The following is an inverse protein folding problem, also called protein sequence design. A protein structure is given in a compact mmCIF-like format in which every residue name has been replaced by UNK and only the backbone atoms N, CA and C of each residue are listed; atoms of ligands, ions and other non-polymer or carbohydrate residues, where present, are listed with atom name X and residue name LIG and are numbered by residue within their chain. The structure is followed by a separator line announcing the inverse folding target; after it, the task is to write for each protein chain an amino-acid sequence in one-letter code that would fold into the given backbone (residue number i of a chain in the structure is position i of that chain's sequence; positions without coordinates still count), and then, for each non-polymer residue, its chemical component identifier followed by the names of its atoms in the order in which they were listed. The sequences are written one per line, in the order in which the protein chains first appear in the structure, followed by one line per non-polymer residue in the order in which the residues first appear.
data_IF_890045300629
#
_entry.id   IF_890045300629
#
_cell.length_a   1.000
_cell.length_b   1.000
_cell.length_c   1.000
_cell.angle_alpha   90.00
_cell.angle_beta   90.00
_cell.angle_gamma   90.00
#
_symmetry.space_group_name_H-M   'P 1'
#
loop_
_entity.id
_entity.type
_entity.pdbx_description
1 polymer ?
#
# COMPACT_ATOMS: atom_id res chain seq x y z
N UNK A 1 7.37 -7.35 -7.50
CA UNK A 1 8.55 -7.69 -8.02
C UNK A 1 9.12 -9.54 -6.89
N UNK A 2 9.29 -8.91 -5.90
CA UNK A 2 9.71 -9.84 -4.81
C UNK A 2 8.63 -11.25 -5.01
N UNK A 3 7.53 -11.32 -4.75
CA UNK A 3 6.65 -12.37 -5.41
C UNK A 3 7.31 -13.41 -6.42
N UNK A 4 7.71 -12.64 -7.35
CA UNK A 4 8.09 -13.37 -8.87
C UNK A 4 9.70 -13.75 -8.66
N UNK A 5 10.20 -13.21 -8.06
CA UNK A 5 11.49 -13.98 -7.52
C UNK A 5 11.36 -15.03 -6.85
N UNK A 6 10.50 -15.02 -5.57
CA UNK A 6 10.08 -16.22 -4.46
C UNK A 6 9.63 -17.26 -6.16
N UNK A 7 8.70 -16.89 -6.71
CA UNK A 7 8.42 -17.78 -7.65
C UNK A 7 9.63 -18.53 -8.33
N UNK A 8 10.77 -17.63 -8.95
CA UNK A 8 11.89 -18.43 -9.86
C UNK A 8 12.59 -19.45 -8.93
N UNK A 9 13.45 -18.49 -7.49
CA UNK A 9 13.99 -18.98 -6.75
C UNK A 9 13.06 -20.68 -6.72
N UNK A 10 12.11 -21.00 -6.20
CA UNK A 10 11.32 -22.57 -6.22
C UNK A 10 11.46 -23.47 -7.35
N UNK A 11 11.05 -22.33 -8.30
CA UNK A 11 11.43 -23.60 -9.86
C UNK A 11 12.20 -23.52 -10.37
N UNK A 12 13.20 -23.09 -9.87
CA UNK A 12 14.83 -22.75 -10.91
C UNK A 12 16.12 -23.59 -9.94
N UNK A 13 15.54 -23.46 -8.13
CA UNK A 13 16.72 -23.89 -7.41
C UNK A 13 17.70 -23.15 -7.52
N UNK A 14 17.76 -21.87 -8.14
CA UNK A 14 18.79 -21.02 -8.27
C UNK A 14 18.93 -20.18 -7.20
N UNK A 15 20.13 -20.76 -6.14
CA UNK A 15 20.40 -19.87 -4.59
C UNK A 15 20.59 -18.30 -4.93
N UNK A 16 20.92 -18.01 -6.27
CA UNK A 16 21.33 -16.77 -5.91
C UNK A 16 20.31 -15.62 -5.87
N UNK A 17 19.03 -15.93 -6.34
CA UNK A 17 18.08 -15.33 -6.19
C UNK A 17 17.29 -14.65 -4.29
N UNK A 18 18.11 -15.10 -3.72
CA UNK A 18 18.30 -14.92 -2.65
C UNK A 18 18.54 -13.51 -2.23
N UNK A 19 20.05 -13.44 -2.92
CA UNK A 19 20.39 -11.51 -2.37
C UNK A 19 19.32 -10.62 -3.74
N UNK A 20 18.77 -11.08 -5.05
CA UNK A 20 18.01 -10.34 -5.76
C UNK A 20 16.54 -10.15 -4.72
N UNK A 21 16.17 -11.13 -3.86
CA UNK A 21 15.26 -10.55 -3.35
C UNK A 21 15.61 -10.11 -2.00
N UNK A 22 16.84 -9.98 -1.16
CA UNK A 22 17.23 -9.54 -0.21
C UNK A 22 16.97 -7.88 -0.41
N UNK A 23 18.43 -7.40 -1.86
CA UNK A 23 17.95 -6.04 -2.49
C UNK A 23 16.64 -5.74 -2.87
N UNK A 24 15.60 -6.60 -3.33
CA UNK A 24 14.43 -5.21 -3.73
C UNK A 24 13.83 -5.44 -2.19
N UNK A 25 13.99 -6.27 -1.12
CA UNK A 25 13.55 -6.15 -0.19
C UNK A 25 13.77 -4.91 0.93
N UNK A 26 15.22 -5.00 0.99
CA UNK A 26 16.50 -3.89 1.24
C UNK A 26 15.36 -2.24 1.03
N UNK A 27 15.56 -2.45 -0.56
CA UNK A 27 15.02 -1.07 -1.68
C UNK A 27 13.18 -0.81 -0.73
N UNK A 28 12.59 -2.01 -0.71
CA UNK A 28 11.48 -1.84 -0.25
C UNK A 28 11.29 -1.23 1.42
N UNK A 29 12.22 -1.64 1.95
CA UNK A 29 12.13 -1.44 3.61
C UNK A 29 12.66 0.62 3.38
N UNK A 30 13.26 0.84 2.81
CA UNK A 30 13.91 2.44 2.52
C UNK A 30 12.52 2.86 1.81
N UNK A 31 11.82 2.46 1.27
CA UNK A 31 10.09 3.21 0.84
C UNK A 31 9.31 3.29 2.01
N UNK A 32 8.38 2.04 2.17
CA UNK A 32 7.86 1.35 3.64
C UNK A 32 8.01 0.42 4.41
N UNK A 33 8.07 0.37 5.63
CA UNK A 33 8.38 -0.45 6.89
C UNK A 33 7.34 -1.54 6.49
N UNK A 34 6.33 -1.61 5.76
CA UNK A 34 5.14 -2.46 5.17
C UNK A 34 6.00 -4.05 4.79
N UNK A 35 6.77 -3.64 3.69
CA UNK A 35 7.61 -4.19 3.25
C UNK A 35 8.36 -5.57 4.54
N UNK A 36 8.59 -5.22 5.86
CA UNK A 36 8.61 -5.93 6.54
C UNK A 36 7.44 -7.70 7.13
N UNK A 37 6.15 -6.87 6.78
CA UNK A 37 5.12 -7.98 6.79
C UNK A 37 4.90 -9.00 5.79
N UNK A 38 5.99 -8.43 4.33
CA UNK A 38 6.20 -9.33 3.56
C UNK A 38 7.41 -10.54 3.91
N UNK A 39 8.44 -9.65 4.17
CA UNK A 39 9.31 -10.72 5.01
C UNK A 39 8.85 -11.74 5.54
N UNK A 40 8.85 -11.25 6.76
CA UNK A 40 7.93 -11.81 7.89
C UNK A 40 7.05 -13.17 7.44
N UNK A 41 6.18 -12.93 6.48
CA UNK A 41 5.19 -13.10 5.51
C UNK A 41 6.04 -14.78 4.75
N UNK A 42 7.01 -14.36 4.55
CA UNK A 42 7.98 -15.33 3.50
C UNK A 42 8.21 -16.59 4.25
N UNK A 43 9.47 -16.22 5.83
CA UNK A 43 9.66 -16.91 6.64
C UNK A 43 8.57 -17.63 7.12
N UNK A 44 7.71 -17.12 7.41
CA UNK A 44 6.43 -18.31 7.81
C UNK A 44 6.03 -19.13 7.03
N UNK A 45 5.61 -18.76 5.35
CA UNK A 45 5.09 -19.37 4.19
C UNK A 45 6.60 -20.51 4.27
N UNK A 46 7.75 -20.02 4.41
CA UNK A 46 8.86 -20.83 4.14
C UNK A 46 8.86 -22.48 4.97
N UNK A 47 8.74 -21.92 6.03
CA UNK A 47 8.30 -22.79 7.78
C UNK A 47 7.36 -23.88 7.60
N UNK A 48 6.45 -23.67 6.87
CA UNK A 48 4.77 -24.25 6.90
C UNK A 48 4.74 -24.89 5.48
N UNK A 49 6.22 -25.07 4.39
CA UNK A 49 6.22 -25.71 3.55
C UNK A 49 7.46 -26.72 3.34
N UNK A 50 7.67 -27.84 2.72
CA UNK A 50 9.20 -28.30 2.45
C UNK A 50 10.69 -27.43 2.34
N UNK A 51 9.88 -26.26 1.88
CA UNK A 51 11.31 -24.87 1.34
C UNK A 51 11.26 -24.37 2.32
N UNK A 52 11.06 -24.85 4.02
CA UNK A 52 11.84 -24.53 5.08
C UNK A 52 13.26 -25.10 4.80
N UNK A 53 13.64 -26.27 3.87
CA UNK A 53 15.12 -26.83 3.61
C UNK A 53 15.66 -25.28 2.80
N UNK A 54 14.84 -24.52 2.84
CA UNK A 54 16.16 -23.51 1.98
C UNK A 54 16.70 -23.04 3.31
N UNK A 55 15.99 -22.81 4.68
CA UNK A 55 17.23 -22.74 5.80
C UNK A 55 17.93 -23.28 6.27
N UNK A 56 18.10 -24.51 5.68
CA UNK A 56 19.97 -24.83 5.79
C UNK A 56 21.04 -24.31 4.90
N UNK A 57 20.61 -23.97 3.68
CA UNK A 57 21.68 -23.38 2.82
C UNK A 57 22.44 -22.14 3.95
N UNK A 58 23.14 -21.38 3.29
CA UNK A 58 23.15 -19.78 3.95
C UNK A 58 22.78 -19.31 2.70
N UNK A 59 22.30 -19.22 1.31
CA UNK A 59 21.51 -18.18 0.99
C UNK A 59 20.73 -17.43 1.45
N UNK A 60 19.78 -17.75 1.87
CA UNK A 60 18.70 -16.96 2.26
C UNK A 60 19.04 -16.05 3.59
N UNK A 61 20.18 -16.64 4.39
CA UNK A 61 20.75 -15.69 5.47
C UNK A 61 21.93 -14.05 4.95
N UNK A 62 22.29 -14.55 3.41
CA UNK A 62 23.15 -13.88 2.75
C UNK A 62 21.75 -12.88 2.15
N UNK A 63 20.79 -13.57 1.45
CA UNK A 63 19.83 -12.05 1.14
C UNK A 63 18.83 -11.35 2.45
N UNK A 64 19.09 -12.08 3.45
CA UNK A 64 18.52 -11.23 4.80
C UNK A 64 19.55 -10.16 5.08
N UNK A 65 20.91 -10.42 5.38
CA UNK A 65 22.67 -9.44 5.25
C UNK A 65 22.09 -8.40 4.32
N UNK A 66 22.32 -8.80 3.28
CA UNK A 66 21.78 -7.20 2.02
C UNK A 66 20.73 -6.57 2.46
N UNK A 67 19.44 -7.39 2.41
CA UNK A 67 18.79 -6.42 2.99
C UNK A 67 18.72 -5.61 4.01
N UNK A 68 19.25 -6.40 5.14
CA UNK A 68 19.86 -5.87 6.56
C UNK A 68 20.68 -4.19 6.09
N UNK A 69 21.52 -4.15 5.13
CA UNK A 69 22.82 -3.44 5.03
C UNK A 69 22.09 -2.58 4.40
N UNK A 70 20.95 -2.40 3.14
CA UNK A 70 20.20 -1.72 2.37
C UNK A 70 19.72 -0.84 3.38
N UNK A 71 19.04 -1.59 4.56
CA UNK A 71 17.73 -0.53 5.33
C UNK A 71 18.85 -0.47 6.75
N UNK A 72 19.62 -0.44 7.00
CA UNK A 72 21.03 -0.08 8.24
C UNK A 72 21.03 1.81 8.20
N UNK A 73 21.26 2.45 6.67
CA UNK A 73 20.44 3.65 7.02
C UNK A 73 19.50 4.27 7.40
N UNK A 74 18.78 3.57 6.87
CA UNK A 74 17.07 4.14 8.06
C UNK A 74 17.13 3.67 9.34
N UNK A 75 17.82 2.39 9.85
CA UNK A 75 17.33 2.25 11.20
C UNK A 75 19.04 3.05 11.87
N UNK A 76 19.69 3.39 11.42
CA UNK A 76 20.68 4.51 12.03
C UNK A 76 19.92 5.57 12.19
N UNK A 77 19.52 6.23 11.33
CA UNK A 77 18.74 7.69 11.04
C UNK A 77 17.13 7.53 11.97
N UNK A 78 16.56 6.45 12.15
CA UNK A 78 16.02 6.43 13.58
C UNK A 78 16.02 6.33 14.23
N UNK A 79 16.98 5.82 15.29
CA UNK A 79 17.82 5.29 16.24
C UNK A 79 18.15 6.98 16.67
N UNK A 80 18.50 7.99 16.31
CA UNK A 80 19.45 9.13 16.43
C UNK A 80 18.46 10.20 16.16
N UNK A 81 17.06 9.50 15.64
CA UNK A 81 15.89 10.82 16.24
C UNK A 81 14.95 10.35 16.54
N UNK A 82 14.71 9.59 17.86
CA UNK A 82 14.00 9.53 18.94
C UNK A 82 12.98 8.45 18.14
N UNK A 83 13.68 7.44 16.91
CA UNK A 83 12.45 6.68 16.51
C UNK A 83 11.04 7.12 15.73
N UNK A 84 11.10 8.38 15.33
CA UNK A 84 9.68 8.81 14.61
C UNK A 84 8.72 7.82 13.84
N UNK A 85 9.13 7.04 13.05
CA UNK A 85 8.06 6.03 13.00
C UNK A 85 7.17 5.01 13.65
N UNK A 86 8.36 4.85 14.62
CA UNK A 86 7.10 4.30 15.68
C UNK A 86 6.09 4.95 16.56
N UNK A 87 6.89 6.65 16.48
CA UNK A 87 5.71 7.45 17.13
C UNK A 87 4.44 7.37 16.13
N UNK A 88 4.75 7.27 14.93
CA UNK A 88 4.00 7.85 13.90
C UNK A 88 2.94 6.99 13.72
N UNK A 89 3.47 5.47 13.77
CA UNK A 89 2.68 4.42 13.47
C UNK A 89 1.58 4.10 15.38
N UNK A 90 2.30 4.35 16.85
CA UNK A 90 1.41 4.72 17.86
C UNK A 90 0.31 5.51 17.72
N UNK A 91 0.67 6.62 17.21
CA UNK A 91 -0.35 8.08 17.14
C UNK A 91 -1.73 7.59 15.64
N UNK A 92 -1.07 7.08 14.52
CA UNK A 92 -1.90 6.78 13.74
C UNK A 92 -2.54 5.67 13.67
N UNK A 93 -1.99 4.38 14.32
CA UNK A 93 -2.64 3.27 14.99
C UNK A 93 -4.14 3.88 15.75
N UNK A 94 -3.88 4.48 16.79
CA UNK A 94 -4.78 4.95 17.74
C UNK A 94 -5.75 5.76 16.98
N UNK A 95 -5.59 6.10 15.61
CA UNK A 95 -6.97 6.82 15.28
C UNK A 95 -7.11 5.70 14.00
N UNK A 96 -6.83 4.73 13.59
CA UNK A 96 -7.14 3.49 12.23
C UNK A 96 -7.87 2.67 12.85
N UNK A 97 -6.99 1.97 14.24
CA UNK A 97 -7.74 0.75 15.14
C UNK A 97 -9.28 1.22 15.84
N UNK A 98 -9.36 2.72 16.09
CA UNK A 98 -10.77 2.81 16.35
C UNK A 98 -11.60 3.36 14.84
N UNK A 99 -11.03 3.21 13.41
CA UNK A 99 -11.66 3.26 12.78
C UNK A 99 -12.15 2.32 11.81
N UNK A 100 -11.34 1.15 12.18
CA UNK A 100 -11.96 -0.17 11.49
C UNK A 100 -11.68 -1.29 12.55
N UNK A 101 -12.32 -2.39 12.98
CA UNK A 101 -12.12 -3.61 13.62
C UNK A 101 -11.91 -4.60 12.54
N UNK A 102 -11.19 -5.60 13.25
CA UNK A 102 -10.52 -6.58 12.76
C UNK A 102 -11.60 -7.35 12.19
N UNK A 103 -13.10 -7.17 12.19
CA UNK A 103 -14.09 -8.14 11.30
C UNK A 103 -14.37 -7.80 10.04
N UNK A 104 -14.39 -6.02 10.38
CA UNK A 104 -14.48 -4.77 9.73
C UNK A 104 -13.33 -4.81 8.29
N UNK A 105 -12.24 -5.32 8.80
CA UNK A 105 -10.93 -5.63 8.08
C UNK A 105 -11.14 -6.34 7.03
N UNK A 106 -11.75 -7.60 7.38
CA UNK A 106 -12.09 -9.21 7.03
C UNK A 106 -13.36 -8.91 6.18
N UNK A 107 -14.67 -8.02 6.24
CA UNK A 107 -15.47 -7.89 5.61
C UNK A 107 -15.26 -7.14 4.15
N UNK A 108 -14.26 -5.84 4.65
CA UNK A 108 -13.50 -5.38 3.35
C UNK A 108 -13.12 -5.89 2.51
N UNK A 109 -11.83 -7.20 2.98
CA UNK A 109 -11.76 -7.99 1.80
C UNK A 109 -12.42 -8.28 0.85
N UNK A 110 -13.35 -9.08 0.74
CA UNK A 110 -14.82 -9.28 -0.06
C UNK A 110 -15.01 -7.78 -1.05
N UNK A 111 -14.74 -6.58 -0.55
CA UNK A 111 -15.12 -5.34 -1.34
C UNK A 111 -14.06 -5.21 -2.30
N UNK A 112 -12.70 -5.08 -1.50
CA UNK A 112 -11.07 -4.58 -2.12
C UNK A 112 -10.94 -5.84 -3.33
N UNK A 113 -11.30 -6.69 -3.02
CA UNK A 113 -11.05 -8.18 -4.09
C UNK A 113 -12.31 -8.00 -5.32
N UNK A 114 -13.41 -7.03 -5.30
CA UNK A 114 -14.66 -6.81 -6.23
C UNK A 114 -15.26 -7.96 -5.78
N UNK A 115 -16.78 -7.65 -5.71
CA UNK A 115 -17.95 -8.63 -5.11
C UNK A 115 -17.96 -9.92 -6.39
N UNK A 116 -17.93 -9.29 -7.74
CA UNK A 116 -17.78 -10.64 -8.77
C UNK A 116 -16.43 -11.35 -8.85
N UNK A 117 -15.61 -10.79 -8.73
CA UNK A 117 -14.31 -10.94 -8.79
C UNK A 117 -13.99 -11.98 -7.46
N UNK A 118 -14.73 -11.69 -5.88
CA UNK A 118 -14.58 -12.46 -5.33
C UNK A 118 -14.08 -14.07 -5.51
N UNK A 119 -15.08 -14.66 -5.67
CA UNK A 119 -15.35 -16.23 -5.90
C UNK A 119 -13.88 -16.33 -6.81
N UNK A 120 -13.48 -15.94 -7.98
CA UNK A 120 -12.18 -16.56 -8.92
C UNK A 120 -10.78 -16.12 -8.20
N UNK A 121 -11.07 -15.32 -7.17
CA UNK A 121 -10.18 -14.97 -5.70
C UNK A 121 -10.14 -16.45 -4.55
N UNK A 122 -10.99 -16.10 -4.24
CA UNK A 122 -11.50 -17.79 -3.15
C UNK A 122 -10.94 -18.88 -4.29
N UNK A 123 -11.70 -19.12 -5.53
CA UNK A 123 -10.96 -20.44 -6.58
C UNK A 123 -9.46 -20.54 -6.93
N UNK A 124 -8.64 -19.40 -6.70
CA UNK A 124 -7.30 -19.76 -6.51
C UNK A 124 -6.98 -19.49 -5.35
N UNK A 125 -7.60 -19.27 -4.17
CA UNK A 125 -6.83 -19.49 -2.87
C UNK A 125 -6.82 -20.93 -2.67
N UNK A 126 -8.20 -21.84 -2.96
CA UNK A 126 -7.98 -22.81 -2.83
C UNK A 126 -7.01 -23.66 -3.60
N UNK A 127 -7.26 -23.41 -5.49
CA UNK A 127 -6.33 -24.29 -6.21
C UNK A 127 -4.65 -23.86 -5.46
N UNK A 128 -4.08 -22.58 -4.52
CA UNK A 128 -2.99 -22.54 -4.47
C UNK A 128 -2.58 -23.91 -3.15
N UNK A 129 -3.54 -24.12 -2.71
CA UNK A 129 -3.39 -24.93 -1.49
C UNK A 129 -3.50 -26.62 -1.90
N UNK A 130 -4.87 -26.62 -3.00
CA UNK A 130 -4.85 -28.29 -3.88
C UNK A 130 -3.80 -28.68 -4.52
N UNK A 131 -2.86 -27.66 -5.02
CA UNK A 131 -1.55 -27.81 -6.14
C UNK A 131 -0.90 -28.64 -5.55
N UNK A 132 -0.38 -29.59 -6.01
CA UNK A 132 0.76 -30.40 -6.14
C UNK A 132 2.14 -29.76 -6.57
N UNK A 133 2.06 -28.72 -7.19
CA UNK A 133 3.16 -27.81 -6.86
C UNK A 133 3.62 -27.78 -5.87
N UNK A 134 4.64 -26.93 -5.33
CA UNK A 134 4.74 -26.84 -4.00
C UNK A 134 4.82 -25.10 -4.49
N UNK A 135 5.69 -24.55 -4.94
CA UNK A 135 5.64 -23.09 -5.44
C UNK A 135 4.40 -22.12 -5.06
N UNK A 136 3.39 -23.03 -5.69
CA UNK A 136 1.88 -22.68 -5.11
C UNK A 136 1.64 -22.57 -4.14
N UNK A 137 1.63 -23.79 -2.98
CA UNK A 137 1.57 -23.67 -1.93
C UNK A 137 2.05 -23.06 -1.14
N UNK A 138 3.23 -22.48 -1.30
CA UNK A 138 3.77 -21.28 -0.87
C UNK A 138 3.47 -20.08 -1.08
N UNK A 139 3.00 -19.88 -2.22
CA UNK A 139 2.16 -18.13 -2.31
C UNK A 139 0.91 -18.44 -1.60
N UNK A 140 0.36 -19.64 -1.10
CA UNK A 140 -0.63 -19.81 -0.17
C UNK A 140 -0.80 -19.92 1.08
N UNK A 141 0.51 -20.14 1.24
CA UNK A 141 0.77 -19.45 2.55
C UNK A 141 1.43 -18.38 3.02
N UNK A 142 2.30 -17.78 1.72
CA UNK A 142 3.01 -15.81 2.13
C UNK A 142 1.33 -15.41 1.87
N UNK A 143 0.34 -15.53 1.44
CA UNK A 143 -0.79 -14.54 1.61
C UNK A 143 -1.35 -14.37 2.74
N UNK A 144 -1.58 -15.90 3.24
CA UNK A 144 -2.30 -16.52 4.55
C UNK A 144 -1.38 -15.77 5.64
N UNK A 145 -0.03 -16.06 5.63
CA UNK A 145 0.72 -15.18 6.34
C UNK A 145 1.19 -13.59 6.54
N UNK A 146 1.08 -13.10 5.54
CA UNK A 146 0.52 -11.50 5.32
C UNK A 146 -0.63 -11.31 6.04
N UNK A 147 -1.73 -12.12 5.33
CA UNK A 147 -3.41 -11.45 5.78
C UNK A 147 -3.48 -11.77 7.83
N UNK A 148 -2.70 -12.40 8.16
CA UNK A 148 -2.53 -13.19 9.45
C UNK A 148 -1.78 -11.81 10.17
N UNK A 149 -0.40 -11.24 9.65
CA UNK A 149 0.04 -10.32 10.25
C UNK A 149 -0.63 -9.22 10.07
N UNK A 150 -0.93 -8.79 8.80
CA UNK A 150 -2.00 -7.51 9.06
C UNK A 150 -3.05 -7.03 9.62
N UNK A 151 -3.69 -8.35 10.19
CA UNK A 151 -4.62 -8.54 11.14
C UNK A 151 -3.90 -8.26 12.93
N UNK A 152 -3.12 -8.72 12.80
CA UNK A 152 -2.04 -8.71 14.07
C UNK A 152 -1.27 -7.21 14.44
N UNK A 153 -1.35 -6.47 13.41
CA UNK A 153 -1.10 -5.18 13.10
C UNK A 153 -1.68 -3.87 13.31
N UNK A 154 -3.17 -4.43 13.02
CA UNK A 154 -3.92 -3.32 12.69
C UNK A 154 -3.89 -2.46 11.15
N UNK A 155 -3.79 -3.37 10.53
CA UNK A 155 -3.32 -2.73 9.19
C UNK A 155 -4.39 -2.16 8.72
N UNK A 156 -4.42 -1.54 7.80
CA UNK A 156 -5.45 -0.93 7.01
C UNK A 156 -5.90 -2.00 5.80
N UNK A 157 -7.57 -2.18 5.58
CA UNK A 157 -8.20 -2.96 4.92
C UNK A 157 -7.04 -3.43 2.81
N UNK A 158 -6.96 -2.05 2.53
CA UNK A 158 -5.94 -2.20 1.23
C UNK A 158 -4.30 -2.11 0.98
N UNK A 159 -4.05 -2.82 2.24
CA UNK A 159 -2.36 -3.75 2.20
C UNK A 159 -2.61 -4.50 1.21
N UNK A 160 -3.54 -5.65 1.81
CA UNK A 160 -3.26 -7.03 0.98
C UNK A 160 -3.09 -6.70 -0.54
N UNK A 161 -3.79 -5.46 -1.06
CA UNK A 161 -3.64 -5.44 -2.44
C UNK A 161 -3.18 -5.71 -3.41
N UNK A 162 -1.69 -5.93 -3.72
CA UNK A 162 -0.47 -6.37 -4.25
C UNK A 162 -0.58 -7.51 -4.62
N UNK A 163 -1.16 -8.55 -3.14
CA UNK A 163 -1.13 -10.09 -3.08
C UNK A 163 -2.24 -10.63 -3.87
N UNK A 164 -3.54 -9.49 -4.15
CA UNK A 164 -4.91 -9.71 -4.81
C UNK A 164 -4.49 -10.75 -6.31
N UNK A 165 -3.58 -10.30 -7.05
CA UNK A 165 -2.84 -10.69 -8.17
C UNK A 165 -2.23 -11.94 -8.27
N UNK A 166 -2.08 -12.48 -7.40
CA UNK A 166 -1.46 -13.94 -7.02
C UNK A 166 -3.38 -14.45 -7.02
N UNK A 167 -4.41 -14.34 -6.45
CA UNK A 167 -5.31 -15.41 -6.08
C UNK A 167 -6.41 -15.41 -7.73
N UNK A 168 -6.01 -13.64 -8.35
CA UNK A 168 -6.10 -14.10 -9.83
C UNK A 168 -6.01 -14.83 -10.52
N UNK A 169 -4.60 -14.71 -10.54
CA UNK A 169 -4.03 -15.38 -11.63
C UNK A 169 -4.12 -16.58 -11.18
N UNK A 170 -4.05 -17.30 -10.09
CA UNK A 170 -4.67 -18.75 -9.68
C UNK A 170 -5.87 -19.15 -10.43
N UNK A 171 -6.77 -18.23 -9.54
CA UNK A 171 -8.05 -18.43 -9.99
C UNK A 171 -8.53 -18.44 -11.56
N UNK A 172 -8.28 -17.76 -12.11
CA UNK A 172 -8.31 -17.25 -13.94
C UNK A 172 -8.16 -18.85 -14.39
N UNK A 173 -6.64 -19.27 -13.65
CA UNK A 173 -6.18 -20.70 -14.27
C UNK A 173 -7.47 -21.67 -13.75
N UNK A 174 -7.95 -22.20 -12.38
CA UNK A 174 -9.12 -22.57 -12.38
C UNK A 174 -10.41 -22.54 -13.43
N UNK A 175 -10.73 -20.99 -13.36
CA UNK A 175 -12.03 -20.81 -14.18
C UNK A 175 -12.03 -21.19 -15.45
N UNK A 176 -10.33 -21.12 -16.41
CA UNK A 176 -10.28 -21.15 -17.40
C UNK A 176 -10.27 -22.81 -17.95
N UNK A 177 -9.86 -23.60 -16.78
CA UNK A 177 -9.81 -25.09 -17.34
C UNK A 177 -10.90 -25.88 -17.19
N UNK A 178 -12.01 -25.12 -15.91
CA UNK A 178 -13.65 -25.10 -16.01
C UNK A 178 -14.67 -25.05 -17.32
N UNK A 179 -14.04 -24.05 -18.01
CA UNK A 179 -14.75 -23.61 -19.32
C UNK A 179 -14.24 -24.29 -20.13
N UNK A 180 -13.05 -24.75 -20.19
CA UNK A 180 -12.40 -25.51 -21.34
C UNK A 180 -13.24 -27.14 -21.24
N UNK A 181 -12.82 -27.86 -20.12
CA UNK A 181 -13.47 -28.99 -20.08
C UNK A 181 -15.50 -28.92 -20.22
N UNK A 182 -15.91 -27.52 -19.86
CA UNK A 182 -17.43 -27.83 -20.55
C UNK A 182 -17.63 -27.53 -21.95
N UNK A 183 -16.81 -27.58 -22.69
CA UNK A 183 -16.78 -26.71 -23.86
C UNK A 183 -17.12 -25.41 -24.04
N UNK A 184 -17.22 -24.58 -22.79
CA UNK A 184 -18.08 -23.00 -22.69
C UNK A 184 -17.04 -22.22 -23.24
N UNK A 185 -16.04 -22.74 -23.64
CA UNK A 185 -15.16 -21.31 -23.82
C UNK A 185 -15.49 -20.30 -24.93
N UNK A 186 -16.66 -20.26 -25.31
CA UNK A 186 -17.70 -19.09 -25.90
C UNK A 186 -17.82 -18.13 -25.17
N UNK A 187 -17.60 -18.26 -23.76
CA UNK A 187 -18.90 -17.46 -22.33
C UNK A 187 -17.02 -16.79 -21.85
N UNK A 188 -15.81 -16.62 -22.23
CA UNK A 188 -15.00 -16.10 -21.79
C UNK A 188 -15.50 -14.79 -21.92
N UNK A 189 -15.42 -14.60 -23.18
CA UNK A 189 -15.64 -13.01 -23.84
C UNK A 189 -16.92 -11.65 -23.06
N UNK A 190 -17.70 -12.84 -22.52
CA UNK A 190 -18.95 -12.69 -21.52
C UNK A 190 -18.45 -12.43 -19.87
N UNK A 191 -17.71 -13.59 -19.84
CA UNK A 191 -16.81 -13.54 -18.09
C UNK A 191 -16.57 -12.20 -17.93
N UNK A 192 -15.80 -11.32 -19.08
CA UNK A 192 -14.49 -10.47 -19.09
C UNK A 192 -14.95 -9.16 -18.93
N UNK A 193 -16.83 -9.21 -20.27
CA UNK A 193 -17.14 -7.90 -20.00
C UNK A 193 -17.71 -7.73 -19.37
N UNK A 194 -18.68 -8.86 -18.05
CA UNK A 194 -19.62 -8.66 -16.92
C UNK A 194 -18.26 -8.18 -15.79
N UNK A 195 -17.00 -8.76 -15.88
CA UNK A 195 -16.26 -8.39 -14.64
C UNK A 195 -15.78 -6.95 -15.23
N UNK A 196 -15.78 -6.67 -16.15
CA UNK A 196 -15.78 -5.05 -16.62
C UNK A 196 -16.40 -4.14 -16.37
N UNK A 197 -17.89 -4.62 -16.91
CA UNK A 197 -18.76 -3.84 -16.87
C UNK A 197 -19.31 -2.96 -15.12
N UNK A 198 -18.78 -4.47 -14.17
CA UNK A 198 -19.32 -3.95 -12.79
C UNK A 198 -17.67 -3.73 -12.23
N UNK A 199 -17.02 -3.46 -12.95
CA UNK A 199 -15.81 -2.56 -12.16
C UNK A 199 -15.89 -1.31 -12.35
N UNK A 200 -16.21 -0.68 -14.11
CA UNK A 200 -16.48 0.38 -14.40
C UNK A 200 -17.09 1.43 -13.33
N UNK A 201 -18.12 1.46 -12.59
CA UNK A 201 -18.08 1.96 -12.09
C UNK A 201 -17.67 2.61 -10.82
N UNK A 202 -16.87 1.67 -10.01
CA UNK A 202 -16.00 2.18 -9.10
C UNK A 202 -14.37 2.56 -9.57
N UNK A 203 -14.04 2.68 -10.42
CA UNK A 203 -12.95 3.20 -11.23
C UNK A 203 -13.03 4.79 -10.58
N UNK A 204 -14.32 5.71 -10.43
CA UNK A 204 -13.67 6.91 -10.10
C UNK A 204 -13.70 7.30 -8.56
N UNK A 205 -13.91 5.60 -7.83
CA UNK A 205 -13.44 5.41 -6.57
C UNK A 205 -12.14 5.02 -6.28
N UNK A 206 -11.07 5.06 -6.84
CA UNK A 206 -9.88 4.68 -7.01
C UNK A 206 -8.89 5.00 -7.49
N UNK A 207 -9.87 5.85 -8.88
CA UNK A 207 -9.11 6.63 -9.92
C UNK A 207 -9.63 8.35 -9.79
N UNK A 208 -8.45 9.16 -9.59
CA UNK A 208 -8.81 10.45 -10.08
C UNK A 208 -9.42 10.47 -11.45
N UNK A 209 -10.22 10.18 -12.49
CA UNK A 209 -10.66 10.20 -13.67
C UNK A 209 -11.50 10.99 -13.93
N UNK A 210 -12.69 11.95 -12.84
CA UNK A 210 -13.50 11.91 -12.35
C UNK A 210 -12.77 13.89 -12.37
N UNK A 211 -14.05 15.14 -13.00
CA UNK A 211 -13.75 16.43 -12.44
C UNK A 211 -13.99 16.40 -10.87
N UNK A 212 -13.83 17.50 -9.77
CA UNK A 212 -13.96 17.34 -8.73
C UNK A 212 -15.59 17.38 -8.51
N UNK A 213 -16.13 18.60 -9.09
CA UNK A 213 -17.82 18.59 -9.21
C UNK A 213 -18.59 17.08 -9.34
N UNK A 214 -17.66 16.62 -10.11
CA UNK A 214 -18.98 14.71 -10.62
C UNK A 214 -18.55 13.93 -9.57
N UNK A 215 -17.37 13.83 -8.95
CA UNK A 215 -16.87 13.24 -7.93
C UNK A 215 -17.46 13.26 -6.77
N UNK A 216 -17.54 14.84 -6.13
CA UNK A 216 -18.52 15.14 -5.34
C UNK A 216 -20.23 14.21 -5.24
N UNK A 217 -20.61 14.19 -6.48
CA UNK A 217 -21.82 13.49 -6.52
C UNK A 217 -21.97 11.85 -6.46
N UNK A 218 -20.59 11.21 -6.81
CA UNK A 218 -20.45 9.83 -6.66
C UNK A 218 -20.48 9.48 -5.01
N UNK A 219 -19.45 10.33 -4.41
CA UNK A 219 -19.27 10.50 -2.92
C UNK A 219 -20.37 10.51 -2.35
N UNK A 220 -21.60 10.89 -2.60
CA UNK A 220 -23.06 11.01 -2.38
C UNK A 220 -23.46 9.36 -2.14
N UNK A 221 -23.18 8.57 -2.94
CA UNK A 221 -23.09 7.17 -3.13
C UNK A 221 -22.45 6.43 -2.29
N UNK A 222 -21.26 6.56 -2.32
CA UNK A 222 -20.17 5.86 -2.18
C UNK A 222 -19.27 6.61 -1.13
N UNK A 223 -19.44 6.70 0.30
CA UNK A 223 -19.02 8.01 0.86
C UNK A 223 -17.33 7.28 1.38
N UNK A 224 -16.29 8.34 0.78
CA UNK A 224 -15.53 7.74 1.32
C UNK A 224 -14.05 9.08 1.10
N UNK A 225 -12.88 8.92 1.78
CA UNK A 225 -11.99 9.84 2.32
C UNK A 225 -10.90 10.00 1.81
N UNK A 226 -10.47 8.90 0.86
CA UNK A 226 -8.82 8.82 0.58
C UNK A 226 -8.23 10.15 -0.52
N UNK A 227 -9.63 10.65 -1.78
CA UNK A 227 -9.24 11.74 -2.17
C UNK A 227 -9.62 13.51 -0.86
N UNK A 228 -10.03 12.93 0.09
CA UNK A 228 -10.23 14.62 0.87
C UNK A 228 -8.75 15.48 0.55
N UNK A 229 -8.13 15.37 0.49
CA UNK A 229 -6.14 16.06 0.74
C UNK A 229 -6.19 15.95 -0.99
N UNK A 230 -6.80 15.64 -1.93
CA UNK A 230 -6.37 15.95 -3.45
C UNK A 230 -6.92 17.32 -4.09
N UNK A 231 -7.81 18.19 -3.51
CA UNK A 231 -8.68 19.13 -3.78
C UNK A 231 -8.76 20.61 -3.17
N UNK A 232 -9.40 21.43 -3.77
CA UNK A 232 -8.92 22.55 -2.63
C UNK A 232 -7.79 23.38 -2.65
N UNK A 233 -7.04 22.98 -2.87
CA UNK A 233 -5.55 23.52 -2.94
C UNK A 233 -5.04 24.95 -3.04
N UNK A 234 -5.86 25.16 -4.42
CA UNK A 234 -5.72 26.79 -5.15
C UNK A 234 -6.49 27.45 -4.37
N UNK A 235 -7.72 27.41 -3.96
CA UNK A 235 -8.79 27.72 -3.34
C UNK A 235 -8.34 28.30 -1.59
N UNK A 236 -7.31 27.27 -1.22
CA UNK A 236 -6.83 27.18 0.07
C UNK A 236 -5.44 28.22 0.36
N UNK A 237 -5.01 28.03 -1.24
CA UNK A 237 -3.53 29.22 -0.88
C UNK A 237 -4.40 30.45 -1.01
N UNK A 238 -5.25 30.68 -2.34
CA UNK A 238 -5.73 32.40 -2.70
C UNK A 238 -6.76 32.33 -1.23
N UNK A 239 -6.98 31.97 -0.19
CA UNK A 239 -7.48 32.18 0.75
C UNK A 239 -6.60 32.91 1.60
N UNK A 240 -5.82 31.94 1.49
CA UNK A 240 -4.35 32.87 2.49
C UNK A 240 -3.53 33.09 2.39
N UNK A 241 -3.52 33.80 1.04
CA UNK A 241 -2.94 34.56 0.01
C UNK A 241 -3.73 36.65 0.28
N UNK A 242 -5.01 36.19 0.46
CA UNK A 242 -6.33 37.16 0.38
C UNK A 242 -6.41 37.68 1.58
N UNK A 243 -5.81 37.02 2.86
CA UNK A 243 -5.62 37.27 4.52
C UNK A 243 -4.71 37.92 4.44
N UNK A 244 -3.37 37.40 4.28
CA UNK A 244 -1.80 37.59 3.92
C UNK A 244 -1.58 39.10 3.88
N UNK A 245 -2.56 39.75 2.91
CA UNK A 245 -2.64 40.67 1.47
C UNK A 245 -2.97 42.18 2.07
N UNK A 246 -3.53 41.62 3.64
CA UNK A 246 -4.39 42.67 4.01
C UNK A 246 -3.69 43.31 5.27
N UNK A 247 -2.76 42.24 5.75
CA UNK A 247 -1.82 42.31 6.85
C UNK A 247 -0.59 44.05 6.31
N UNK A 248 -0.49 45.14 7.17
CA UNK A 248 0.71 46.14 6.95
C UNK A 248 1.73 45.42 6.38
N UNK A 249 2.45 45.93 5.50
CA UNK A 249 3.82 45.53 5.16
C UNK A 249 4.96 45.10 6.05
N UNK A 250 5.29 46.01 6.99
CA UNK A 250 5.70 45.53 7.77
C UNK A 250 5.98 44.32 9.13
N UNK A 251 4.12 44.17 8.90
CA UNK A 251 3.81 42.61 9.80
C UNK A 251 3.93 41.28 8.66
N UNK A 252 3.54 41.67 6.86
CA UNK A 252 3.99 40.44 6.42
C UNK A 252 5.36 39.76 6.44
N UNK A 253 6.31 40.51 6.23
CA UNK A 253 7.76 40.18 6.65
C UNK A 253 7.76 39.42 7.80
N UNK A 254 6.74 39.80 9.26
CA UNK A 254 7.06 38.78 10.53
C UNK A 254 6.40 38.24 10.51
N UNK A 255 5.12 37.93 9.71
CA UNK A 255 4.23 36.78 10.14
C UNK A 255 4.34 35.24 9.32
N UNK A 256 4.63 34.06 9.79
CA UNK A 256 4.62 32.89 9.55
C UNK A 256 3.12 32.42 9.08
N UNK A 257 3.52 31.84 8.73
CA UNK A 257 1.59 30.59 7.61
C UNK A 257 2.15 29.27 8.63
N UNK A 258 1.03 28.69 9.33
CA UNK A 258 1.25 27.90 10.09
C UNK A 258 0.24 26.42 10.16
N UNK A 259 0.32 25.87 9.35
CA UNK A 259 -0.72 24.37 9.04
C UNK A 259 -0.89 23.62 10.05
N UNK A 260 -2.46 22.73 10.43
CA UNK A 260 -2.33 21.88 11.26
C UNK A 260 -1.94 20.76 10.74
N UNK A 261 -1.82 20.17 9.51
CA UNK A 261 -1.19 19.32 8.68
C UNK A 261 -0.15 19.29 7.28
N UNK A 262 0.39 18.62 6.83
CA UNK A 262 1.35 18.47 5.87
C UNK A 262 0.95 18.98 4.75
N UNK A 263 -0.74 18.52 4.39
CA UNK A 263 -1.25 18.51 3.18
C UNK A 263 -1.30 20.02 2.98
N UNK A 264 -1.68 20.52 3.78
CA UNK A 264 -2.09 22.00 3.65
C UNK A 264 -0.86 22.92 3.09
N UNK A 265 0.44 22.42 4.78
CA UNK A 265 1.51 22.80 4.45
C UNK A 265 2.09 23.12 2.99
N UNK A 266 2.21 21.78 2.60
CA UNK A 266 2.46 21.72 1.23
C UNK A 266 1.86 21.93 -0.37
N UNK A 267 0.28 22.47 -0.17
CA UNK A 267 -0.67 23.15 -0.89
C UNK A 267 0.37 24.84 -1.07
N UNK A 268 0.48 25.59 0.15
CA UNK A 268 1.06 26.48 0.39
C UNK A 268 2.28 27.07 -0.23
N UNK A 269 3.15 26.09 0.08
CA UNK A 269 4.82 25.68 -0.38
C UNK A 269 5.10 25.69 -1.43
N UNK A 270 4.18 24.86 -2.29
CA UNK A 270 3.82 24.93 -3.72
C UNK A 270 3.47 25.65 -4.74
N UNK A 271 2.07 26.27 -4.55
CA UNK A 271 1.58 27.28 -4.60
C UNK A 271 1.56 28.58 -4.62
N UNK A 272 1.98 29.06 -3.47
CA UNK A 272 2.31 30.10 -2.41
C UNK A 272 3.19 31.22 -3.43
N UNK A 273 4.19 30.73 -3.67
CA UNK A 273 5.20 31.38 -4.24
C UNK A 273 5.28 32.21 -5.02
N UNK A 274 4.32 31.88 -6.15
CA UNK A 274 3.57 32.81 -6.91
C UNK A 274 2.25 34.06 -7.01
N UNK A 275 2.30 33.58 -5.46
CA UNK A 275 1.12 34.71 -4.89
C UNK A 275 1.77 35.69 -4.21
N UNK A 276 3.12 35.44 -3.42
CA UNK A 276 3.73 36.24 -2.80
C UNK A 276 3.72 35.63 -0.98
N UNK A 277 3.34 34.53 -1.24
CA UNK A 277 3.45 33.91 0.22
C UNK A 277 4.80 33.31 0.31
N UNK A 278 5.20 33.36 1.89
CA UNK A 278 6.24 32.78 2.35
C UNK A 278 6.11 31.30 3.02
N UNK A 279 6.82 30.15 2.54
CA UNK A 279 6.94 29.19 2.73
C UNK A 279 5.89 28.65 4.23
N UNK A 280 5.12 27.92 4.45
CA UNK A 280 4.78 27.22 5.54
C UNK A 280 5.08 26.62 6.49
N UNK A 281 4.62 26.84 7.62
CA UNK A 281 5.37 25.88 8.98
C UNK A 281 4.17 24.55 9.21
N UNK A 282 4.80 23.62 9.59
CA UNK A 282 3.79 22.71 10.30
C UNK A 282 4.59 21.60 11.30
N UNK A 283 3.73 21.26 12.44
CA UNK A 283 4.27 20.35 12.88
C UNK A 283 3.98 18.63 12.64
N UNK A 284 3.59 18.79 11.66
CA UNK A 284 2.94 17.50 11.21
C UNK A 284 3.66 16.73 9.97
N UNK A 285 4.03 15.62 10.74
CA UNK A 285 5.14 14.52 9.29
C UNK A 285 6.73 15.10 9.21
N UNK A 286 7.01 15.09 7.94
CA UNK A 286 8.39 15.98 7.73
C UNK A 286 8.72 16.93 7.99
N UNK A 287 7.13 18.21 7.71
CA UNK A 287 7.68 19.44 8.24
C UNK A 287 7.99 19.74 9.73
N UNK A 288 7.84 18.41 10.84
CA UNK A 288 8.64 19.05 12.15
C UNK A 288 9.52 18.89 12.09
N UNK A 289 10.91 18.10 11.30
CA UNK A 289 12.17 18.45 11.53
C UNK A 289 12.36 19.48 10.35
N UNK A 290 12.00 20.00 9.42
CA UNK A 290 12.39 21.53 8.52
C UNK A 290 12.30 22.91 9.43
N UNK A 291 11.06 22.02 11.06
CA UNK A 291 11.10 23.33 12.31
C UNK A 291 10.97 24.38 11.51
N UNK A 292 10.57 25.55 12.50
CA UNK A 292 10.02 26.68 11.77
C UNK A 292 10.82 27.47 10.68
N UNK A 293 11.94 27.25 10.70
CA UNK A 293 12.64 27.51 9.31
C UNK A 293 14.14 28.85 10.03
N UNK A 294 14.32 29.74 9.08
CA UNK A 294 14.76 30.92 9.97
C UNK A 294 14.15 31.82 9.73
N UNK A 295 13.50 32.68 10.66
CA UNK A 295 12.73 33.77 11.20
C UNK A 295 13.54 34.83 10.34
#
# INVERSE_FOLDING_TARGET
LSTVLVMHLVKTGNHNTWLAIGFVLGIGLQIKHTALLFGFGLVIALLLTAQRKQFASTWPWLGGLVALLIFLPNLIWQSVNDWPTLEFIRNNNANVQSASSRIEFLALQIIFLGIPAFPIAVAGLIHLFRSRDEAMRLLGWLYVSIMVLLLAVGGKPYYPAPLYLILYASGAIVVTAQLQQRAWNGLRPALVAILIAVTIPFVPLVLPVLPPATFAQYQEYYPQNDFAEMFGWEELVDTVQSVYAQLPPAEQDQTAILTSNYGSAAAIDLLGASRGLPNAHSGHNTYYFWGPGDA
#
